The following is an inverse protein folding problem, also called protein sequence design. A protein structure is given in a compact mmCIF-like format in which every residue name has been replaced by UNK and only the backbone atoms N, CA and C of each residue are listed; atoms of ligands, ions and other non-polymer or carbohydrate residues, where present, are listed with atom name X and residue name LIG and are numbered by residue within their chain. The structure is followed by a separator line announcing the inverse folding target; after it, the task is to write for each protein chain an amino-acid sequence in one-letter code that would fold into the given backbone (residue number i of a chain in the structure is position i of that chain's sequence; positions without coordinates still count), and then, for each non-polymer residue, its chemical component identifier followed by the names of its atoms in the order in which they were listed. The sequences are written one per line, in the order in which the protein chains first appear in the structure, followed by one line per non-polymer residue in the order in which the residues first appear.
data_IF_934484082812
#
_entry.id   IF_934484082812
#
_cell.length_a   1.000
_cell.length_b   1.000
_cell.length_c   1.000
_cell.angle_alpha   90.00
_cell.angle_beta   90.00
_cell.angle_gamma   90.00
#
_symmetry.space_group_name_H-M   'P 1'
#
loop_
_entity.id
_entity.type
_entity.pdbx_description
1 polymer ?
#
# COMPACT_ATOMS: atom_id res chain seq x y z
N UNK A 1 -16.89 -2.88 17.46
CA UNK A 1 -15.22 -3.15 16.92
C UNK A 1 -15.07 -4.15 15.88
N UNK A 2 -14.42 -4.07 14.52
CA UNK A 2 -14.55 -4.86 13.23
C UNK A 2 -14.01 -6.07 13.60
N UNK A 3 -14.40 -7.07 13.31
CA UNK A 3 -13.40 -8.79 13.32
C UNK A 3 -11.79 -8.55 12.86
N UNK A 4 -10.91 -8.82 13.59
CA UNK A 4 -9.93 -8.77 13.23
C UNK A 4 -8.87 -10.44 13.67
N UNK A 5 -8.30 -10.54 12.40
CA UNK A 5 -7.20 -11.99 13.22
C UNK A 5 -5.58 -11.03 13.48
N UNK A 6 -4.96 -10.96 13.94
CA UNK A 6 -3.51 -10.41 14.29
C UNK A 6 -2.55 -11.37 13.79
N UNK A 7 -1.86 -10.66 12.49
CA UNK A 7 -0.86 -11.90 12.28
C UNK A 7 0.38 -10.80 11.68
N UNK A 8 0.60 -9.14 11.31
CA UNK A 8 0.97 -8.47 10.87
C UNK A 8 2.09 -8.61 12.28
N UNK A 9 3.41 -8.39 12.11
CA UNK A 9 4.62 -8.10 13.42
C UNK A 9 4.54 -6.60 13.69
N UNK A 10 3.38 -6.15 14.87
CA UNK A 10 3.61 -5.10 14.70
C UNK A 10 4.29 -4.95 16.22
N UNK A 11 4.80 -3.66 16.62
CA UNK A 11 4.53 -2.35 16.15
C UNK A 11 5.52 -2.56 15.19
N UNK A 12 5.17 -2.05 13.88
CA UNK A 12 6.46 -1.33 13.52
C UNK A 12 7.45 -1.02 13.53
N UNK A 13 8.93 -0.77 13.33
CA UNK A 13 9.80 0.40 13.98
C UNK A 13 9.72 1.62 13.01
N UNK A 14 10.28 2.65 13.99
CA UNK A 14 10.23 4.14 13.07
C UNK A 14 11.96 4.18 13.40
N UNK A 15 12.70 4.65 12.51
CA UNK A 15 13.76 4.57 12.71
C UNK A 15 14.65 5.95 11.92
N UNK A 16 15.47 6.63 12.38
CA UNK A 16 16.15 7.76 11.76
C UNK A 16 16.92 7.61 10.25
N UNK A 17 16.76 8.58 9.64
CA UNK A 17 17.74 8.41 8.16
C UNK A 17 18.95 9.32 8.56
N UNK A 18 19.54 9.42 9.04
CA UNK A 18 20.79 10.40 9.50
C UNK A 18 21.80 10.85 7.98
N UNK A 19 22.24 9.50 7.42
CA UNK A 19 22.85 10.19 6.11
C UNK A 19 22.04 10.70 5.29
N UNK A 20 20.76 10.13 5.18
CA UNK A 20 19.59 10.74 4.10
C UNK A 20 19.41 12.88 4.28
N UNK A 21 19.02 12.53 5.60
CA UNK A 21 19.22 14.13 6.11
C UNK A 21 20.59 14.90 6.02
N UNK A 22 21.35 14.05 6.07
CA UNK A 22 22.73 15.18 5.96
C UNK A 22 22.93 15.26 4.34
N UNK A 23 22.51 14.74 3.31
CA UNK A 23 23.10 14.54 1.98
C UNK A 23 22.10 15.54 1.41
N UNK A 24 20.47 15.67 1.97
CA UNK A 24 19.57 16.59 1.71
C UNK A 24 19.69 18.09 2.03
N UNK A 25 20.38 18.06 3.39
CA UNK A 25 20.46 19.94 3.84
C UNK A 25 19.43 20.38 3.96
N UNK A 26 18.38 19.83 4.00
CA UNK A 26 16.55 20.06 4.81
C UNK A 26 15.75 19.59 5.97
N UNK A 27 15.12 18.75 6.07
CA UNK A 27 14.37 18.40 7.37
C UNK A 27 14.54 17.34 8.05
N UNK A 28 14.51 16.85 9.31
CA UNK A 28 15.42 15.52 9.88
C UNK A 28 14.23 14.47 9.07
N UNK A 29 14.93 13.37 8.44
CA UNK A 29 13.91 12.27 7.94
C UNK A 29 14.29 10.97 8.78
N UNK A 30 12.99 10.74 8.67
CA UNK A 30 12.63 9.25 9.45
C UNK A 30 11.90 7.94 8.64
N UNK A 31 11.74 6.66 9.03
CA UNK A 31 10.90 6.19 8.06
C UNK A 31 10.51 5.50 8.88
N UNK A 32 8.83 5.16 8.98
CA UNK A 32 7.87 3.88 9.44
C UNK A 32 8.01 2.57 8.57
N UNK A 33 8.61 1.40 9.01
CA UNK A 33 9.18 0.30 8.72
C UNK A 33 7.87 -0.71 8.61
N UNK A 34 7.09 -0.36 7.44
CA UNK A 34 5.96 -1.50 6.96
C UNK A 34 6.08 -2.37 6.23
N UNK A 35 7.54 -2.28 5.80
CA UNK A 35 8.19 -3.49 5.30
C UNK A 35 8.34 -4.55 5.93
N UNK A 36 8.74 -4.24 7.07
CA UNK A 36 8.62 -5.08 8.19
C UNK A 36 7.51 -5.78 8.79
N UNK A 37 6.39 -5.84 8.54
CA UNK A 37 5.14 -6.39 8.55
C UNK A 37 4.96 -8.04 8.63
N UNK A 38 5.98 -8.66 8.12
CA UNK A 38 6.11 -10.25 7.89
C UNK A 38 5.54 -10.43 7.48
N UNK A 39 4.26 -10.84 6.91
CA UNK A 39 3.82 -11.97 5.89
C UNK A 39 4.09 -11.46 4.59
N UNK A 40 4.68 -12.43 3.96
CA UNK A 40 5.33 -12.47 2.46
C UNK A 40 6.04 -11.45 2.11
N UNK A 41 7.20 -11.29 3.13
CA UNK A 41 8.49 -9.69 2.79
C UNK A 41 7.42 -8.99 3.36
N UNK A 42 6.64 -9.08 3.73
CA UNK A 42 5.61 -7.80 4.72
C UNK A 42 5.07 -6.35 3.20
N UNK A 43 4.77 -5.41 4.28
CA UNK A 43 4.06 -4.59 3.29
C UNK A 43 2.72 -4.17 4.01
N UNK A 44 2.33 -2.71 3.22
CA UNK A 44 1.21 -2.13 3.58
C UNK A 44 -0.24 -3.21 3.79
N UNK A 45 -0.31 -4.15 3.01
CA UNK A 45 -1.45 -5.08 2.85
C UNK A 45 -1.55 -6.15 3.80
N UNK A 46 -0.68 -6.40 4.72
CA UNK A 46 -0.89 -7.22 5.40
C UNK A 46 -1.65 -6.80 6.90
N UNK A 47 -1.71 -5.22 7.19
CA UNK A 47 -2.70 -4.15 8.17
C UNK A 47 -3.93 -4.61 7.66
N UNK A 48 -3.92 -4.06 6.08
CA UNK A 48 -5.44 -4.29 5.64
C UNK A 48 -5.98 -5.58 5.85
N UNK A 49 -4.87 -6.84 5.51
CA UNK A 49 -5.38 -7.68 5.81
C UNK A 49 -5.80 -8.38 6.75
N UNK A 50 -5.06 -8.26 7.45
CA UNK A 50 -5.98 -8.47 9.22
C UNK A 50 -7.65 -8.07 9.24
N UNK A 51 -8.06 -7.04 9.20
CA UNK A 51 -9.18 -7.14 9.40
C UNK A 51 -9.89 -7.37 8.13
N UNK A 52 -9.76 -7.48 6.50
CA UNK A 52 -9.97 -8.18 5.87
C UNK A 52 -10.68 -9.88 5.81
N UNK A 53 -9.26 -10.27 6.38
CA UNK A 53 -9.87 -11.06 6.69
C UNK A 53 -10.24 -11.90 7.88
N UNK A 54 -10.57 -10.91 8.85
CA UNK A 54 -11.17 -11.29 10.02
C UNK A 54 -12.65 -11.15 9.78
N UNK A 55 -13.20 -10.11 8.73
CA UNK A 55 -14.33 -10.02 8.05
C UNK A 55 -14.84 -11.35 7.03
N UNK A 56 -13.88 -11.85 6.42
CA UNK A 56 -14.04 -13.15 5.78
C UNK A 56 -14.21 -14.60 6.66
N UNK A 57 -13.54 -14.76 7.21
CA UNK A 57 -13.57 -15.70 8.19
C UNK A 57 -14.69 -15.85 9.53
N UNK A 58 -15.30 -14.55 9.52
CA UNK A 58 -16.45 -14.31 10.36
C UNK A 58 -17.32 -15.14 9.65
N UNK A 59 -17.80 -14.69 8.23
CA UNK A 59 -19.01 -15.03 7.29
C UNK A 59 -18.30 -16.39 6.63
N UNK A 60 -17.32 -17.33 7.24
CA UNK A 60 -17.21 -18.99 6.77
C UNK A 60 -16.76 -18.81 5.43
N UNK A 61 -15.68 -17.86 4.88
CA UNK A 61 -14.98 -18.08 3.66
C UNK A 61 -14.64 -19.28 3.62
N UNK A 62 -13.95 -19.26 2.27
CA UNK A 62 -13.46 -20.72 1.55
C UNK A 62 -12.39 -20.60 0.70
N UNK A 63 -12.71 -19.42 -0.12
CA UNK A 63 -11.87 -18.93 -1.39
C UNK A 63 -11.71 -17.24 -1.52
N UNK A 64 -10.72 -16.78 -1.29
CA UNK A 64 -9.94 -15.48 -1.66
C UNK A 64 -10.05 -15.28 -2.84
N UNK A 65 -10.99 -14.07 -3.38
CA UNK A 65 -10.64 -13.65 -4.63
C UNK A 65 -10.43 -12.33 -4.86
N UNK A 66 -9.04 -11.75 -5.80
CA UNK A 66 -8.92 -10.50 -5.95
C UNK A 66 -8.34 -10.32 -7.32
N UNK A 67 -8.14 -9.34 -7.20
CA UNK A 67 -7.26 -8.73 -9.05
C UNK A 67 -6.00 -7.83 -8.57
N UNK A 68 -5.17 -7.45 -9.71
CA UNK A 68 -3.82 -6.87 -9.61
C UNK A 68 -3.34 -6.78 -10.78
N UNK A 69 -2.34 -5.96 -11.19
CA UNK A 69 -1.26 -5.89 -12.03
C UNK A 69 -0.61 -7.20 -12.08
N UNK A 70 0.18 -7.46 -13.13
CA UNK A 70 0.92 -8.73 -13.07
C UNK A 70 1.76 -8.55 -12.02
N UNK A 71 2.92 -7.94 -11.20
CA UNK A 71 3.46 -7.42 -10.58
C UNK A 71 2.94 -7.17 -8.83
N UNK A 72 2.03 -7.49 -8.43
CA UNK A 72 1.38 -6.81 -7.55
C UNK A 72 1.27 -7.20 -6.31
N UNK A 73 1.70 -6.50 -5.60
CA UNK A 73 2.07 -6.55 -4.03
C UNK A 73 0.78 -6.99 -3.44
N UNK A 74 -0.20 -6.65 -3.64
CA UNK A 74 -1.67 -6.58 -3.08
C UNK A 74 -1.95 -8.22 -3.31
N UNK A 75 -1.93 -8.52 -4.53
CA UNK A 75 -2.18 -10.36 -4.93
C UNK A 75 -0.94 -11.11 -4.03
N UNK A 76 -0.10 -10.84 -4.03
CA UNK A 76 0.91 -11.57 -3.41
C UNK A 76 0.57 -11.93 -2.01
N UNK A 77 0.43 -10.54 -1.08
CA UNK A 77 -0.12 -10.62 0.28
C UNK A 77 -1.37 -11.23 0.64
N UNK A 78 -2.31 -10.71 -0.24
CA UNK A 78 -3.69 -12.03 -0.42
C UNK A 78 -3.51 -13.41 -0.71
N UNK A 79 -2.69 -13.95 -1.39
CA UNK A 79 -2.44 -15.66 -1.89
C UNK A 79 -1.69 -15.70 -0.47
N UNK A 80 -0.62 -15.16 0.10
CA UNK A 80 0.35 -15.73 0.92
C UNK A 80 -0.99 -15.74 2.69
N UNK A 81 -2.06 -15.07 2.37
CA UNK A 81 -2.81 -14.84 3.72
C UNK A 81 -3.85 -15.72 3.71
N UNK A 82 -4.21 -16.07 2.62
CA UNK A 82 -4.91 -17.60 1.98
C UNK A 82 -4.12 -18.38 2.27
N UNK A 83 -2.74 -19.05 2.09
CA UNK A 83 -2.40 -19.85 2.35
C UNK A 83 -2.29 -20.12 3.72
N UNK A 84 -1.63 -19.04 4.56
CA UNK A 84 -1.65 -19.02 5.94
C UNK A 84 -3.24 -19.26 6.92
N UNK A 85 -3.83 -19.38 6.17
CA UNK A 85 -5.13 -19.41 6.65
C UNK A 85 -5.77 -20.58 5.99
N UNK A 86 -5.43 -21.68 5.35
CA UNK A 86 -6.12 -22.62 4.66
C UNK A 86 -7.30 -22.24 4.01
N UNK A 87 -7.07 -21.43 3.10
CA UNK A 87 -8.31 -20.64 2.13
C UNK A 87 -7.83 -20.70 0.69
N UNK A 88 -8.60 -21.06 -0.45
CA UNK A 88 -7.93 -20.64 -1.53
C UNK A 88 -7.69 -19.22 -1.56
N UNK A 89 -7.32 -19.55 -2.83
CA UNK A 89 -7.04 -17.77 -3.87
C UNK A 89 -7.17 -17.55 -5.20
N UNK A 90 -7.81 -16.72 -6.10
CA UNK A 90 -8.09 -16.63 -7.02
C UNK A 90 -7.44 -15.39 -7.29
N UNK A 91 -6.66 -14.73 -7.88
CA UNK A 91 -6.24 -14.03 -8.78
C UNK A 91 -6.52 -13.48 -10.06
N UNK A 92 -7.04 -12.32 -10.56
CA UNK A 92 -6.94 -11.97 -12.11
C UNK A 92 -5.79 -10.69 -11.95
N UNK A 93 -4.99 -11.34 -12.90
CA UNK A 93 -3.70 -10.54 -13.05
C UNK A 93 -3.81 -9.88 -14.55
N UNK A 94 -3.69 -8.50 -14.50
CA UNK A 94 -3.79 -7.59 -15.95
C UNK A 94 -2.28 -7.31 -16.38
N UNK A 95 -2.29 -8.25 -17.73
CA UNK A 95 -0.97 -7.74 -18.15
C UNK A 95 -0.66 -9.21 -19.29
N UNK A 96 0.52 -9.35 -19.55
CA UNK A 96 0.91 -10.59 -20.78
C UNK A 96 1.32 -11.52 -19.52
N UNK A 97 1.17 -12.74 -19.30
CA UNK A 97 1.74 -14.14 -18.97
C UNK A 97 3.16 -13.87 -18.83
N UNK A 98 3.91 -13.49 -18.15
CA UNK A 98 5.47 -13.91 -18.40
C UNK A 98 6.09 -15.28 -18.57
N UNK A 99 7.07 -15.66 -19.75
CA UNK A 99 7.81 -17.02 -19.91
C UNK A 99 8.36 -17.94 -18.30
N UNK A 100 8.81 -16.52 -17.55
CA UNK A 100 9.31 -17.05 -16.20
C UNK A 100 8.45 -17.06 -15.27
N UNK A 101 8.28 -17.33 -14.49
CA UNK A 101 7.66 -16.69 -12.82
C UNK A 101 8.92 -16.13 -12.54
N UNK A 102 8.77 -14.74 -11.69
CA UNK A 102 9.38 -14.22 -10.78
C UNK A 102 8.80 -12.96 -10.33
N UNK A 103 9.49 -12.58 -8.91
CA UNK A 103 9.23 -11.55 -7.92
C UNK A 103 7.94 -12.06 -7.36
N UNK A 104 6.99 -11.31 -7.61
CA UNK A 104 5.49 -11.39 -6.69
C UNK A 104 5.22 -12.21 -7.71
N UNK A 105 4.80 -12.80 -8.75
CA UNK A 105 4.23 -14.06 -9.88
C UNK A 105 4.61 -15.68 -8.89
N UNK A 106 6.52 -15.43 -9.02
CA UNK A 106 6.67 -16.72 -8.10
C UNK A 106 6.10 -16.88 -7.01
N UNK A 107 6.12 -15.83 -6.63
CA UNK A 107 5.45 -16.29 -5.09
C UNK A 107 3.74 -16.07 -4.89
N UNK A 108 2.90 -15.96 -5.66
CA UNK A 108 1.88 -16.06 -6.26
C UNK A 108 1.63 -17.96 -5.86
N UNK A 109 2.28 -18.28 -7.58
CA UNK A 109 2.31 -19.75 -7.84
C UNK A 109 3.22 -20.27 -6.41
N UNK A 110 3.99 -20.11 -5.53
CA UNK A 110 4.24 -20.78 -4.34
C UNK A 110 3.60 -20.47 -3.34
N UNK A 111 2.77 -19.64 -2.73
CA UNK A 111 1.22 -19.92 -2.04
C UNK A 111 0.08 -20.46 -2.70
N UNK A 112 0.10 -21.30 -4.29
CA UNK A 112 -0.60 -21.81 -4.29
C UNK A 112 -2.18 -20.86 -5.11
N UNK A 113 -1.86 -20.06 -5.25
CA UNK A 113 -2.92 -19.21 -6.05
C UNK A 113 -3.25 -19.69 -7.81
N UNK A 114 -4.51 -19.72 -7.68
CA UNK A 114 -4.61 -19.81 -9.13
C UNK A 114 -5.12 -18.83 -9.85
N UNK A 115 -4.61 -18.11 -10.70
CA UNK A 115 -3.92 -17.06 -11.67
C UNK A 115 -4.64 -16.69 -12.78
N UNK A 116 -5.67 -16.00 -13.10
CA UNK A 116 -6.22 -16.09 -14.00
C UNK A 116 -5.51 -14.59 -14.70
N UNK A 117 -5.35 -14.98 -16.06
CA UNK A 117 -4.57 -13.68 -17.05
C UNK A 117 -5.81 -12.95 -17.74
N UNK A 118 -5.47 -11.71 -17.64
CA UNK A 118 -6.52 -11.01 -18.91
C UNK A 118 -5.65 -9.57 -19.45
N UNK A 119 -6.21 -9.05 -20.53
CA UNK A 119 -5.57 -8.36 -21.28
C UNK A 119 -5.12 -6.97 -20.62
N UNK A 120 -6.81 -6.58 -20.21
CA UNK A 120 -6.75 -5.15 -19.87
C UNK A 120 -8.03 -5.18 -18.92
N UNK A 121 -8.24 -3.48 -18.18
CA UNK A 121 -8.78 -3.12 -16.91
C UNK A 121 -10.21 -3.93 -17.04
N UNK A 122 -10.84 -3.76 -18.34
CA UNK A 122 -12.32 -4.26 -18.96
C UNK A 122 -12.55 -5.59 -18.47
N UNK A 123 -11.51 -6.50 -19.44
CA UNK A 123 -11.77 -7.94 -18.88
C UNK A 123 -11.47 -8.31 -17.48
N UNK A 124 -10.34 -7.77 -16.62
CA UNK A 124 -9.97 -7.89 -15.24
C UNK A 124 -11.72 -7.86 -14.45
N UNK A 125 -12.20 -6.94 -14.87
CA UNK A 125 -13.31 -6.39 -13.89
C UNK A 125 -15.01 -7.75 -13.97
N UNK A 126 -14.75 -7.96 -15.70
CA UNK A 126 -15.82 -8.88 -16.19
C UNK A 126 -15.10 -10.52 -15.81
N UNK A 127 -13.99 -10.68 -16.07
CA UNK A 127 -12.93 -12.03 -15.53
C UNK A 127 -13.68 -12.06 -13.66
N UNK A 128 -13.11 -11.03 -12.99
CA UNK A 128 -13.63 -11.26 -11.60
C UNK A 128 -15.16 -11.40 -10.95
N UNK A 129 -15.62 -10.79 -11.64
CA UNK A 129 -17.06 -10.94 -11.69
C UNK A 129 -17.56 -12.61 -11.63
N UNK A 130 -17.17 -12.89 -13.10
CA UNK A 130 -17.66 -14.29 -13.61
C UNK A 130 -16.92 -15.25 -12.70
N UNK A 131 -15.78 -15.31 -12.18
CA UNK A 131 -15.05 -16.16 -11.25
C UNK A 131 -15.53 -16.17 -9.96
N UNK A 132 -16.10 -14.67 -9.48
CA UNK A 132 -16.74 -14.75 -7.92
C UNK A 132 -17.94 -15.69 -8.17
N UNK A 133 -18.61 -15.66 -9.23
CA UNK A 133 -19.98 -16.37 -9.47
C UNK A 133 -20.26 -17.57 -9.47
N UNK A 134 -19.02 -18.17 -10.10
CA UNK A 134 -18.60 -19.23 -10.93
C UNK A 134 -18.91 -20.13 -9.16
N UNK A 135 -17.55 -19.45 -8.22
CA UNK A 135 -17.21 -20.25 -7.08
C UNK A 135 -18.45 -19.82 -6.06
N UNK A 136 -19.22 -19.02 -6.07
CA UNK A 136 -21.11 -19.01 -5.37
C UNK A 136 -21.52 -20.10 -5.94
N UNK A 137 -21.71 -20.70 -7.20
CA UNK A 137 -23.01 -21.84 -7.17
C UNK A 137 -22.15 -22.91 -7.16
N UNK A 138 -21.01 -22.84 -6.83
CA UNK A 138 -20.08 -24.31 -6.56
C UNK A 138 -19.54 -24.45 -5.63
N UNK A 139 -20.67 -23.56 -4.31
CA UNK A 139 -20.46 -23.32 -2.87
C UNK A 139 -19.22 -23.60 -2.14
N UNK A 140 -18.28 -22.30 -3.07
CA UNK A 140 -16.92 -22.14 -2.51
C UNK A 140 -16.89 -21.30 -1.37
N UNK A 141 -17.91 -20.36 -1.09
CA UNK A 141 -18.22 -19.39 -0.48
C UNK A 141 -17.22 -17.99 -0.43
N UNK A 142 -17.25 -17.90 -1.87
CA UNK A 142 -15.88 -16.58 -2.20
C UNK A 142 -15.75 -15.56 -1.42
N UNK A 143 -14.93 -14.54 -0.88
CA UNK A 143 -14.92 -13.69 -0.23
C UNK A 143 -14.54 -12.55 -1.71
N UNK A 144 -14.52 -11.28 -1.73
CA UNK A 144 -14.17 -10.71 -2.79
C UNK A 144 -12.94 -9.40 -2.18
N UNK A 145 -11.84 -9.38 -2.14
CA UNK A 145 -11.33 -8.80 -1.49
C UNK A 145 -10.85 -7.55 -2.78
N UNK A 146 -11.14 -5.78 -2.29
CA UNK A 146 -11.38 -5.17 -2.90
C UNK A 146 -9.67 -4.72 -3.34
N UNK A 147 -9.40 -3.91 -4.63
CA UNK A 147 -8.10 -3.93 -5.56
C UNK A 147 -7.59 -3.19 -4.41
N UNK A 148 -6.11 -3.59 -4.21
CA UNK A 148 -5.51 -2.75 -3.31
C UNK A 148 -5.36 -2.84 -1.91
N UNK A 149 -6.78 -3.79 -1.33
CA UNK A 149 -7.06 -4.40 -0.19
C UNK A 149 -8.34 -2.84 0.40
N UNK A 150 -8.55 -1.33 -0.47
CA UNK A 150 -9.09 -0.68 -0.41
C UNK A 150 -10.67 -0.63 -0.60
N UNK A 151 -10.79 -0.64 0.78
CA UNK A 151 -12.58 -0.42 1.28
C UNK A 151 -12.05 0.28 2.58
N UNK A 152 -13.34 0.55 3.41
CA UNK A 152 -13.58 0.81 5.02
C UNK A 152 -13.05 -0.09 6.02
N UNK A 153 -13.36 -1.52 5.57
CA UNK A 153 -12.66 -2.71 6.41
C UNK A 153 -11.00 -2.46 6.05
N UNK A 154 -10.77 -2.45 4.98
CA UNK A 154 -9.16 -2.59 5.01
C UNK A 154 -8.63 -1.08 5.11
N UNK A 155 -9.10 0.01 5.31
CA UNK A 155 -8.79 1.12 5.10
C UNK A 155 -8.32 1.12 7.31
N UNK A 156 -9.30 0.35 7.77
CA UNK A 156 -8.92 0.23 9.34
C UNK A 156 -8.00 -0.36 9.85
N UNK A 157 -7.01 -1.13 8.97
CA UNK A 157 -5.96 -1.39 8.95
C UNK A 157 -4.59 -0.10 9.41
N UNK A 158 -4.96 1.00 8.22
CA UNK A 158 -4.14 2.15 8.43
C UNK A 158 -4.54 3.03 9.75
N UNK A 159 -6.12 3.25 10.05
CA UNK A 159 -6.85 4.05 11.23
C UNK A 159 -6.04 3.48 12.49
N UNK A 160 -5.96 2.10 12.41
CA UNK A 160 -5.21 1.81 14.08
C UNK A 160 -3.44 1.66 14.07
N UNK A 161 -2.70 1.91 12.26
CA UNK A 161 -1.72 1.91 12.00
C UNK A 161 -1.62 3.66 13.05
N UNK A 162 -2.17 4.27 12.86
CA UNK A 162 -1.80 6.22 13.03
C UNK A 162 -1.91 5.52 14.81
N UNK A 163 -3.22 5.25 15.25
CA UNK A 163 -2.62 4.98 16.90
C UNK A 163 -1.36 4.17 17.20
N UNK A 164 -0.64 3.12 16.82
CA UNK A 164 0.17 2.82 17.28
C UNK A 164 1.40 4.08 16.61
N UNK A 165 1.37 4.14 15.57
CA UNK A 165 2.43 5.30 15.38
C UNK A 165 2.57 6.53 16.57
N UNK A 166 1.07 7.31 17.04
CA UNK A 166 1.17 8.17 17.99
C UNK A 166 1.62 7.47 19.83
N UNK A 167 1.48 5.84 19.88
CA UNK A 167 2.17 5.40 21.02
C UNK A 167 3.75 5.22 20.98
N UNK A 168 4.43 5.24 19.77
CA UNK A 168 5.88 5.35 19.62
C UNK A 168 6.47 6.71 20.22
N UNK A 169 5.61 7.71 20.75
CA UNK A 169 5.93 9.03 21.02
C UNK A 169 6.89 9.96 20.11
N UNK A 170 7.15 9.70 19.12
CA UNK A 170 8.24 10.21 17.90
C UNK A 170 7.51 11.32 16.79
N UNK A 171 6.93 12.36 17.51
CA UNK A 171 6.38 13.36 16.96
C UNK A 171 7.06 13.72 15.34
N UNK A 172 6.25 14.21 14.67
CA UNK A 172 6.60 14.21 13.40
C UNK A 172 5.35 15.32 12.58
N UNK A 173 6.00 16.72 11.51
CA UNK A 173 5.28 17.31 11.12
C UNK A 173 4.82 16.99 10.21
N UNK A 174 5.14 15.68 9.33
CA UNK A 174 5.02 15.46 7.72
C UNK A 174 4.72 13.81 8.15
N UNK A 175 3.47 13.07 7.06
CA UNK A 175 3.72 11.83 7.03
C UNK A 175 3.83 11.75 5.72
N UNK A 176 4.49 10.92 5.13
CA UNK A 176 4.80 11.26 3.10
C UNK A 176 4.51 9.65 3.02
N UNK A 177 3.54 8.80 2.29
CA UNK A 177 3.06 7.88 1.67
C UNK A 177 2.87 8.14 0.13
N UNK A 178 3.32 6.74 -0.21
CA UNK A 178 2.88 6.31 -1.40
C UNK A 178 1.64 5.90 -1.67
N UNK A 179 0.58 6.49 -2.62
CA UNK A 179 -1.14 6.41 -2.86
C UNK A 179 -1.25 6.22 -4.30
N UNK A 180 -2.33 5.24 -4.14
CA UNK A 180 -2.73 5.01 -5.91
C UNK A 180 -4.48 4.46 -5.29
N UNK A 181 -4.52 3.51 -5.33
CA UNK A 181 -6.14 3.24 -4.66
C UNK A 181 -6.43 3.53 -3.24
N UNK A 182 -5.87 4.57 -2.88
CA UNK A 182 -6.34 5.72 -2.16
C UNK A 182 -6.19 4.80 0.04
N UNK A 183 -6.61 3.63 -0.03
CA UNK A 183 -7.00 2.81 1.18
C UNK A 183 -5.68 3.18 2.01
N UNK A 184 -4.49 3.13 1.74
CA UNK A 184 -3.84 3.54 2.88
C UNK A 184 -3.62 5.06 2.94
N UNK A 185 -3.68 6.06 2.34
CA UNK A 185 -4.12 7.08 2.89
C UNK A 185 -4.97 7.83 3.54
N UNK A 186 -5.77 7.21 3.17
CA UNK A 186 -7.58 7.59 3.51
C UNK A 186 -7.42 6.72 5.28
N UNK A 187 -6.93 5.75 5.66
CA UNK A 187 -6.77 5.02 6.74
C UNK A 187 -6.10 6.10 7.63
N UNK A 188 -4.56 6.36 7.45
CA UNK A 188 -4.16 7.52 7.96
C UNK A 188 -4.66 8.60 8.08
N UNK A 189 -5.24 9.06 7.39
CA UNK A 189 -6.56 10.03 7.65
C UNK A 189 -7.52 10.19 8.84
N UNK A 190 -8.23 9.08 8.41
CA UNK A 190 -9.48 8.60 9.75
C UNK A 190 -8.50 8.34 10.82
N UNK A 191 -7.60 7.72 11.02
CA UNK A 191 -6.91 7.63 12.48
C UNK A 191 -6.33 8.92 12.90
N UNK A 192 -5.95 10.13 11.68
CA UNK A 192 -5.22 10.79 12.24
C UNK A 192 -6.50 11.72 12.97
N UNK A 193 -7.83 11.84 12.33
CA UNK A 193 -8.78 12.48 13.41
C UNK A 193 -8.50 11.80 14.50
N UNK A 194 -8.77 10.16 14.64
CA UNK A 194 -9.74 9.28 15.76
C UNK A 194 -8.71 10.12 17.09
N UNK A 195 -7.06 9.84 16.45
CA UNK A 195 -6.19 9.78 17.34
C UNK A 195 -5.57 11.57 17.59
N UNK A 196 -6.33 12.74 17.31
CA UNK A 196 -5.65 13.81 16.99
C UNK A 196 -3.89 14.10 16.82
N UNK A 197 -3.66 13.53 15.70
CA UNK A 197 -2.31 13.76 15.27
C UNK A 197 -2.78 15.35 14.54
N UNK A 198 -1.50 16.57 14.48
CA UNK A 198 -1.74 17.69 14.43
C UNK A 198 -1.10 17.73 13.59
N UNK A 199 0.08 16.82 12.85
CA UNK A 199 0.92 16.72 11.64
C UNK A 199 0.27 16.78 10.71
N UNK A 200 0.84 16.68 9.01
CA UNK A 200 -0.03 16.99 7.74
C UNK A 200 0.44 15.60 7.33
N UNK A 201 -0.56 14.45 6.70
CA UNK A 201 -0.09 13.34 5.75
C UNK A 201 0.13 13.89 4.35
N UNK A 202 1.17 13.41 3.01
CA UNK A 202 1.10 13.70 2.14
C UNK A 202 1.29 12.72 1.26
N UNK A 203 0.54 12.48 0.54
CA UNK A 203 0.06 11.09 -0.49
C UNK A 203 0.77 11.45 -1.69
N UNK A 204 1.83 11.01 -2.48
CA UNK A 204 2.42 10.95 -3.33
C UNK A 204 1.52 10.36 -4.11
N UNK A 205 1.25 11.01 -5.23
CA UNK A 205 0.17 9.92 -6.49
C UNK A 205 1.17 9.14 -7.32
N UNK A 206 1.07 7.91 -7.09
CA UNK A 206 1.90 6.74 -8.60
C UNK A 206 1.05 7.23 -9.75
N UNK A 207 -0.18 6.96 -9.95
CA UNK A 207 -1.39 6.56 -11.26
C UNK A 207 -2.25 7.89 -11.68
N UNK A 208 -2.55 8.31 -10.38
CA UNK A 208 -4.27 9.12 -10.08
C UNK A 208 -3.83 10.61 -10.38
N UNK A 209 -4.99 11.31 -10.84
CA UNK A 209 -4.74 12.84 -10.93
C UNK A 209 -4.97 13.28 -9.27
N UNK A 210 -4.51 14.45 -9.10
CA UNK A 210 -4.32 15.18 -7.31
C UNK A 210 -6.42 15.02 -7.34
N UNK A 211 -7.12 15.53 -7.96
CA UNK A 211 -8.59 15.92 -8.16
C UNK A 211 -9.06 14.22 -7.53
N UNK A 212 -9.06 13.22 -8.64
CA UNK A 212 -9.64 12.01 -8.32
C UNK A 212 -8.90 11.50 -7.14
N UNK A 213 -7.78 11.16 -6.68
CA UNK A 213 -7.08 10.50 -5.54
C UNK A 213 -7.81 11.40 -4.07
N UNK A 214 -7.81 13.18 -4.16
CA UNK A 214 -8.46 13.23 -2.98
C UNK A 214 -10.10 12.85 -2.66
N UNK A 215 -10.96 12.84 -3.35
CA UNK A 215 -11.98 12.64 -3.53
C UNK A 215 -11.77 11.24 -3.00
N UNK A 216 -11.14 10.05 -3.75
CA UNK A 216 -11.50 8.81 -3.57
C UNK A 216 -10.89 8.58 -1.89
N UNK A 217 -9.49 9.39 -1.69
CA UNK A 217 -9.35 9.22 -0.34
C UNK A 217 -10.28 10.06 0.77
N UNK A 218 -10.41 10.45 0.58
CA UNK A 218 -11.70 11.66 1.13
C UNK A 218 -13.14 11.34 1.76
N UNK A 219 -13.80 10.26 0.69
CA UNK A 219 -14.91 9.21 0.82
C UNK A 219 -14.49 8.08 1.56
N UNK A 220 -13.61 7.74 1.36
CA UNK A 220 -12.84 6.28 1.98
C UNK A 220 -12.53 6.55 3.07
N UNK A 221 -11.43 7.65 3.96
CA UNK A 221 -11.44 8.36 5.33
C UNK A 221 -12.61 8.27 6.30
N UNK A 222 -13.75 9.07 5.58
CA UNK A 222 -15.39 9.08 5.92
C UNK A 222 -15.72 7.94 6.20
N UNK A 223 -15.80 6.92 5.42
CA UNK A 223 -16.66 5.79 5.26
C UNK A 223 -15.80 5.06 6.50
N UNK A 224 -14.38 5.07 6.38
CA UNK A 224 -13.56 4.03 7.72
C UNK A 224 -13.92 4.57 8.76
N UNK A 225 -13.76 6.24 9.13
CA UNK A 225 -14.30 6.52 10.57
C UNK A 225 -15.39 6.23 11.31
N UNK A 226 -16.35 5.86 10.25
CA UNK A 226 -18.00 6.24 10.49
C UNK A 226 -17.80 4.40 10.86
N UNK A 227 -16.82 3.37 10.74
CA UNK A 227 -16.75 1.98 11.11
C UNK A 227 -16.96 2.32 12.88
N UNK A 228 -16.04 3.26 13.02
CA UNK A 228 -15.35 3.29 14.44
C UNK A 228 -16.04 4.24 15.83
N UNK A 229 -16.35 5.18 14.70
CA UNK A 229 -16.46 6.49 15.23
C UNK A 229 -17.86 7.07 15.07
N UNK A 230 -18.26 8.28 15.55
CA UNK A 230 -19.44 9.31 15.20
C UNK A 230 -19.08 9.35 14.06
N UNK A 231 -19.60 10.07 13.25
CA UNK A 231 -20.01 10.16 11.29
C UNK A 231 -19.06 11.51 11.27
N UNK A 232 -18.15 11.52 10.97
CA UNK A 232 -16.92 12.35 9.98
C UNK A 232 -17.15 12.72 8.36
N UNK A 233 -17.16 13.92 7.94
CA UNK A 233 -16.98 13.87 6.46
C UNK A 233 -15.51 14.84 6.12
N UNK A 234 -14.97 14.18 5.75
CA UNK A 234 -13.82 14.49 4.71
C UNK A 234 -13.96 14.93 3.44
N UNK A 235 -13.48 16.47 3.49
CA UNK A 235 -13.31 16.42 2.21
C UNK A 235 -12.60 16.86 1.09
N UNK A 236 -12.39 17.06 0.33
CA UNK A 236 -11.29 17.03 -0.93
C UNK A 236 -10.22 18.04 -0.59
N UNK A 237 -10.49 18.97 0.04
CA UNK A 237 -9.59 19.82 0.40
C UNK A 237 -8.83 19.50 1.23
N UNK A 238 -9.19 18.85 2.62
CA UNK A 238 -8.43 18.09 3.86
C UNK A 238 -7.87 17.18 3.53
N UNK A 239 -7.36 16.61 2.13
CA UNK A 239 -6.46 15.61 1.69
C UNK A 239 -5.79 16.36 0.66
N UNK A 240 -4.31 15.91 1.01
CA UNK A 240 -3.12 16.74 0.48
C UNK A 240 -2.44 15.83 -0.31
N UNK A 241 -2.55 15.87 -2.07
CA UNK A 241 -2.03 15.10 -2.64
C UNK A 241 -0.80 15.83 -3.41
N UNK A 242 0.14 15.02 -4.07
CA UNK A 242 0.77 15.96 -4.99
C UNK A 242 0.97 14.17 -6.20
N UNK A 243 0.47 15.17 -7.32
CA UNK A 243 0.19 14.21 -8.35
C UNK A 243 1.57 14.52 -9.43
N UNK A 244 2.30 15.74 -9.62
CA UNK A 244 3.70 16.26 -10.19
C UNK A 244 4.28 14.45 -10.97
N UNK A 245 4.52 13.75 -9.77
CA UNK A 245 5.16 12.70 -9.83
C UNK A 245 4.86 11.25 -10.68
N UNK A 246 3.28 11.20 -10.90
CA UNK A 246 2.67 10.46 -11.44
C UNK A 246 2.75 9.66 -12.66
N UNK A 247 3.32 10.68 -13.64
CA UNK A 247 4.07 10.55 -15.11
C UNK A 247 5.34 9.69 -14.79
N UNK A 248 5.92 8.45 -15.97
CA UNK A 248 4.75 8.36 -17.17
C UNK A 248 3.32 7.80 -17.38
N UNK A 249 3.06 6.82 -15.86
CA UNK A 249 2.06 6.12 -15.53
C UNK A 249 2.68 5.02 -14.58
N UNK A 250 1.72 4.35 -14.12
CA UNK A 250 1.95 2.69 -13.44
C UNK A 250 2.68 1.85 -13.74
N UNK A 251 3.67 1.47 -12.89
CA UNK A 251 4.91 0.83 -13.14
C UNK A 251 6.06 1.47 -14.14
N UNK A 252 6.02 1.67 -14.88
CA UNK A 252 7.10 2.94 -15.53
C UNK A 252 8.14 3.01 -14.93
N UNK A 253 9.34 2.86 -14.93
CA UNK A 253 10.61 3.29 -13.87
C UNK A 253 11.17 4.43 -15.13
N UNK A 254 11.39 5.62 -13.85
CA UNK A 254 11.97 6.67 -14.41
C UNK A 254 13.38 6.68 -13.56
N UNK A 255 14.20 7.77 -14.04
CA UNK A 255 15.14 8.32 -13.25
C UNK A 255 14.91 8.25 -12.31
N UNK A 256 13.70 8.95 -11.79
CA UNK A 256 13.05 9.68 -10.61
C UNK A 256 12.88 8.41 -9.30
N UNK A 257 12.49 7.33 -9.65
CA UNK A 257 12.50 6.00 -8.77
C UNK A 257 13.99 5.38 -8.93
N UNK A 258 15.16 5.15 -10.14
CA UNK A 258 16.38 4.82 -10.24
C UNK A 258 17.14 5.40 -8.76
N UNK A 259 16.93 6.56 -9.04
CA UNK A 259 17.80 7.85 -8.26
C UNK A 259 17.58 7.70 -6.69
N UNK A 260 16.14 7.44 -6.46
CA UNK A 260 15.70 7.21 -5.12
C UNK A 260 15.76 5.87 -4.39
N UNK A 261 15.32 4.56 -5.16
CA UNK A 261 15.91 3.66 -4.97
C UNK A 261 18.07 3.46 -4.61
N UNK A 262 18.36 3.67 -5.25
CA UNK A 262 20.13 3.91 -5.12
C UNK A 262 20.13 4.73 -4.09
N UNK A 263 19.57 5.94 -4.02
CA UNK A 263 19.88 7.18 -2.88
C UNK A 263 19.82 6.32 -1.46
N UNK A 264 18.45 5.35 -0.94
CA UNK A 264 18.27 5.16 0.16
C UNK A 264 18.78 3.70 0.19
N UNK A 265 19.01 2.75 -0.68
CA UNK A 265 20.30 1.88 -0.26
C UNK A 265 21.39 2.16 -0.38
N UNK A 266 22.08 3.03 -0.80
CA UNK A 266 23.54 3.31 -0.62
C UNK A 266 23.73 4.27 0.83
N UNK A 267 22.72 5.29 0.84
CA UNK A 267 22.70 5.82 2.26
C UNK A 267 22.42 5.05 3.54
N UNK A 268 21.20 4.53 3.38
CA UNK A 268 20.67 4.14 4.60
C UNK A 268 20.54 2.32 4.86
N UNK A 269 20.72 2.16 3.80
CA UNK A 269 20.93 0.34 3.49
C UNK A 269 19.09 -0.17 3.57
N UNK A 270 18.41 0.63 2.95
CA UNK A 270 16.73 0.82 2.86
C UNK A 270 16.36 0.32 1.21
N UNK A 271 15.80 -0.66 1.16
CA UNK A 271 15.66 -0.99 -0.20
C UNK A 271 13.92 -1.05 -0.55
N UNK A 272 13.44 0.12 -1.72
CA UNK A 272 12.09 0.57 -2.09
C UNK A 272 11.90 -0.52 -3.21
N UNK A 273 10.89 -0.56 -3.77
CA UNK A 273 9.97 -0.88 -4.58
C UNK A 273 10.26 0.17 -6.00
N UNK A 274 9.88 -0.05 -6.94
CA UNK A 274 10.05 0.63 -8.27
C UNK A 274 8.96 1.01 -8.72
N UNK A 275 7.69 0.62 -7.69
CA UNK A 275 6.92 1.50 -8.55
C UNK A 275 5.99 2.12 -7.81
N UNK A 276 5.87 2.08 -6.14
CA UNK A 276 5.53 2.60 -5.41
C UNK A 276 5.92 3.16 -4.54
N UNK A 277 7.19 3.03 -3.75
CA UNK A 277 7.94 3.58 -2.85
C UNK A 277 9.12 4.55 -3.43
N UNK A 278 9.59 3.72 -3.99
CA UNK A 278 10.67 4.31 -5.25
C UNK A 278 10.33 5.43 -5.71
N UNK A 279 8.89 5.90 -5.99
CA UNK A 279 8.13 6.98 -7.05
C UNK A 279 8.04 8.19 -5.63
N UNK A 280 7.52 7.51 -4.53
CA UNK A 280 6.84 8.13 -3.33
C UNK A 280 7.80 9.29 -2.72
N UNK A 281 9.40 8.11 -2.75
CA UNK A 281 10.49 8.74 -1.89
C UNK A 281 11.37 9.70 -3.09
N UNK A 282 11.33 9.65 -4.41
CA UNK A 282 11.70 10.40 -5.24
C UNK A 282 10.88 11.60 -5.39
N UNK A 283 9.56 11.75 -5.10
CA UNK A 283 8.76 13.01 -5.16
C UNK A 283 8.93 13.70 -3.77
N UNK A 284 9.45 13.04 -2.84
CA UNK A 284 9.84 13.43 -1.31
C UNK A 284 10.94 14.56 -1.57
N UNK A 285 12.32 13.42 -2.20
CA UNK A 285 13.41 13.92 -2.15
C UNK A 285 13.39 15.06 -2.84
N UNK A 286 12.99 15.76 -4.33
CA UNK A 286 12.51 16.68 -5.00
C UNK A 286 11.68 17.86 -4.19
N UNK A 287 10.82 17.55 -3.58
CA UNK A 287 9.69 18.61 -2.66
C UNK A 287 11.06 19.02 -1.47
N UNK A 288 11.78 17.93 -0.96
CA UNK A 288 13.20 18.38 -0.44
C UNK A 288 13.52 19.41 -0.69
N UNK A 289 14.10 19.09 -1.75
CA UNK A 289 15.20 20.28 -2.44
C UNK A 289 14.23 21.38 -3.11
N UNK A 290 13.25 21.05 -3.43
CA UNK A 290 12.28 22.51 -3.71
C UNK A 290 11.76 23.58 -2.42
N UNK A 291 12.19 23.08 -1.36
CA UNK A 291 12.18 23.56 0.10
C UNK A 291 10.67 23.34 0.34
N UNK A 292 9.82 22.51 -0.16
CA UNK A 292 8.83 22.43 0.58
C UNK A 292 8.60 22.27 1.77
N UNK A 293 9.88 21.47 2.45
CA UNK A 293 9.53 21.42 4.04
C UNK A 293 10.41 22.01 4.46
N UNK A 294 9.99 22.73 5.72
CA UNK A 294 11.04 23.76 6.51
C UNK A 294 11.74 22.55 7.12
N UNK A 295 13.35 23.27 7.27
CA UNK A 295 14.68 22.76 7.68
C UNK A 295 14.55 22.14 9.24
N UNK A 296 13.59 23.13 10.09
CA UNK A 296 13.06 22.61 11.44
C UNK A 296 12.05 21.32 11.63
N UNK A 297 11.74 20.89 10.40
CA UNK A 297 10.10 19.91 9.93
C UNK A 297 10.94 18.72 10.45
N UNK A 298 10.22 17.41 10.54
CA UNK A 298 10.56 16.45 10.82
C UNK A 298 9.44 14.93 10.28
N UNK A 299 9.85 14.91 8.90
CA UNK A 299 9.19 13.96 7.97
C UNK A 299 9.49 12.63 7.97
N UNK A 300 8.24 12.22 8.26
CA UNK A 300 8.56 10.85 8.15
C UNK A 300 8.06 10.01 7.07
N UNK A 301 8.56 9.20 6.80
CA UNK A 301 8.44 8.41 5.00
C UNK A 301 8.22 7.26 5.44
N UNK A 302 6.59 6.94 5.43
CA UNK A 302 5.81 5.79 5.42
C UNK A 302 6.06 4.41 4.52
N UNK A 303 7.22 3.85 4.75
CA UNK A 303 7.82 2.92 4.29
C UNK A 303 6.98 1.77 3.13
N UNK A 304 5.90 1.33 2.65
CA UNK A 304 4.44 0.65 2.50
C UNK A 304 5.37 -0.79 1.84
N UNK A 305 6.43 -1.24 1.97
CA UNK A 305 6.94 -2.31 1.15
C UNK A 305 6.70 -2.56 -0.07
N UNK A 306 6.79 -3.76 -1.29
CA UNK A 306 6.94 -4.19 -2.06
C UNK A 306 8.36 -4.47 -2.86
N UNK A 307 9.26 -4.65 -1.93
CA UNK A 307 10.33 -5.19 -2.66
C UNK A 307 11.09 -6.32 -2.93
N UNK A 308 10.10 -7.20 -2.95
CA UNK A 308 9.63 -8.16 -4.25
C UNK A 308 10.34 -8.00 -5.70
N UNK A 309 9.27 -7.00 -5.71
CA UNK A 309 9.32 -6.45 -6.91
C UNK A 309 10.42 -5.99 -8.04
N UNK A 310 11.48 -5.76 -7.23
CA UNK A 310 12.86 -5.31 -7.69
C UNK A 310 13.62 -6.41 -8.23
N UNK A 311 12.97 -7.68 -8.18
CA UNK A 311 13.35 -8.78 -8.84
C UNK A 311 12.72 -9.06 -10.01
N UNK A 312 11.67 -8.45 -10.55
CA UNK A 312 10.82 -8.73 -11.69
C UNK A 312 11.42 -8.59 -12.62
N UNK A 313 11.04 -9.64 -13.86
CA UNK A 313 12.08 -8.98 -15.35
C UNK A 313 11.40 -7.46 -15.72
N UNK A 314 12.85 -7.00 -16.36
CA UNK A 314 12.26 -5.55 -16.62
C UNK A 314 12.74 -3.81 -15.60
N UNK A 315 12.93 -4.87 -13.88
CA UNK A 315 13.16 -3.70 -12.96
C UNK A 315 14.64 -4.08 -12.90
N UNK A 316 15.32 -5.22 -13.06
CA UNK A 316 16.71 -5.31 -12.93
C UNK A 316 17.70 -4.52 -13.75
N UNK A 317 16.61 -3.88 -14.63
CA UNK A 317 18.27 -2.78 -15.81
C UNK A 317 18.67 -1.49 -14.94
N UNK A 318 19.09 -2.13 -14.08
CA UNK A 318 20.62 -1.17 -13.61
C UNK A 318 21.52 -1.00 -14.66
N UNK A 319 21.58 -1.01 -15.94
CA UNK A 319 22.45 -0.56 -17.34
C UNK A 319 22.52 0.95 -17.58
#
# INVERSE_FOLDING_TARGET
MKPRIRFAHLPTPIEEMPRLTKMLTGPKLFIKRDDLTGLAFGGNKTRKLEFLLGDAVSKGVKTLVTAGAVQSNHCRQTAAAAAKFGLMCDLILTGEKPSYPSANILLDELFGARIHWVADKKDRDRILQVTYEGLMSEHQAPYLVPYGGSNPTGALGYHYAMQEFLLQETPMDWIVVASSSGGTQAGLTSGAQAYQYSGKILGISIDESEEILKEVVANLASDTFALENEKVIFRSEDILVNSEYCKPGYGILTDLERNAIKLFAESEGLLLDPVYTGRAAGGMIDLIRKGFFKKSDRVLFWHTGGQPALFAAGYTGTR
#
